data_IF_234262550214
#
_entry.id   IF_234262550214
#
_cell.length_a   1.000
_cell.length_b   1.000
_cell.length_c   1.000
_cell.angle_alpha   90.00
_cell.angle_beta   90.00
_cell.angle_gamma   90.00
#
_symmetry.space_group_name_H-M   'P 1'
#
loop_
_entity.id
_entity.type
_entity.pdbx_description
1 polymer ?
#
# COMPACT_ATOMS: atom_id res chain seq x y z
N UNK A 1 21.44 50.64 -19.59
CA UNK A 1 21.39 49.34 -18.92
C UNK A 1 19.98 50.02 -18.21
N UNK A 2 19.11 49.37 -18.23
CA UNK A 2 17.85 49.73 -16.86
C UNK A 2 16.56 48.57 -17.56
N UNK A 3 17.08 48.35 -18.68
CA UNK A 3 15.14 47.20 -18.98
C UNK A 3 15.30 45.91 -18.99
N UNK A 4 16.60 45.19 -18.50
CA UNK A 4 16.53 43.34 -18.53
C UNK A 4 16.68 43.12 -17.35
N UNK A 5 16.37 43.55 -16.29
CA UNK A 5 16.39 42.90 -14.57
C UNK A 5 14.88 43.35 -14.34
N UNK A 6 14.04 44.05 -15.20
CA UNK A 6 12.39 43.83 -14.64
C UNK A 6 11.49 42.37 -15.91
N UNK A 7 12.33 41.85 -16.57
CA UNK A 7 11.47 40.85 -17.06
C UNK A 7 11.67 39.14 -16.54
N UNK A 8 12.98 39.52 -15.64
CA UNK A 8 13.52 37.97 -14.73
C UNK A 8 12.73 38.55 -13.48
N UNK A 9 11.81 39.30 -12.93
CA UNK A 9 11.38 39.26 -11.40
C UNK A 9 9.66 38.22 -11.78
N UNK A 10 8.85 38.33 -12.73
CA UNK A 10 7.64 38.08 -13.10
C UNK A 10 7.45 36.59 -13.34
N UNK A 11 8.50 35.34 -13.71
CA UNK A 11 8.47 34.28 -13.96
C UNK A 11 8.49 32.97 -13.05
N UNK A 12 8.76 33.80 -11.64
CA UNK A 12 8.91 32.04 -10.43
C UNK A 12 7.93 32.44 -9.69
N UNK A 13 6.54 31.92 -10.29
CA UNK A 13 5.14 32.54 -9.31
C UNK A 13 4.50 30.93 -9.43
N UNK A 14 4.27 30.26 -10.07
CA UNK A 14 3.61 28.75 -10.35
C UNK A 14 4.11 27.33 -10.28
N UNK A 15 5.43 27.33 -9.59
CA UNK A 15 6.29 25.80 -9.16
C UNK A 15 5.44 25.50 -7.95
N UNK A 16 4.72 26.21 -7.26
CA UNK A 16 3.94 25.01 -6.29
C UNK A 16 2.52 24.55 -7.18
N UNK A 17 3.36 23.72 -7.87
CA UNK A 17 2.55 22.22 -7.63
C UNK A 17 2.47 21.60 -6.59
N UNK A 18 1.26 21.88 -5.34
CA UNK A 18 1.24 21.26 -4.22
C UNK A 18 0.16 20.16 -4.96
N UNK A 19 1.40 19.24 -5.24
CA UNK A 19 0.66 17.92 -5.58
C UNK A 19 -0.11 17.93 -4.51
N UNK A 20 -1.42 17.66 -4.62
CA UNK A 20 -2.68 17.08 -4.50
C UNK A 20 -2.16 15.90 -3.96
N UNK A 21 -1.46 15.43 -2.85
CA UNK A 21 -1.63 14.18 -2.12
C UNK A 21 -2.70 14.21 -1.72
N UNK A 22 -3.20 13.28 -2.85
CA UNK A 22 -4.24 12.51 -2.51
C UNK A 22 -3.91 11.29 -2.15
N UNK A 23 -4.90 11.31 -0.69
CA UNK A 23 -3.96 9.58 -0.25
C UNK A 23 -4.20 8.23 -1.02
N UNK A 24 -3.44 7.42 -1.19
CA UNK A 24 -3.72 6.23 -2.02
C UNK A 24 -4.98 5.58 -1.98
N UNK A 25 -5.52 5.09 -2.95
CA UNK A 25 -6.77 4.50 -2.43
C UNK A 25 -6.63 3.31 -2.57
N UNK A 26 -6.42 2.77 -1.34
CA UNK A 26 -5.95 1.48 -0.91
C UNK A 26 -7.03 -0.04 -0.89
N UNK A 27 -8.09 0.71 -1.24
CA UNK A 27 -9.27 -0.42 -0.89
C UNK A 27 -9.04 -1.74 -2.01
N UNK A 28 -9.14 -2.48 -1.41
CA UNK A 28 -9.37 -3.84 -2.10
C UNK A 28 -8.95 -5.05 -1.22
N UNK A 29 -9.15 -6.68 -1.96
CA UNK A 29 -8.34 -7.83 -2.03
C UNK A 29 -7.04 -7.96 -2.00
N UNK A 30 -6.23 -8.30 -1.28
CA UNK A 30 -4.88 -8.54 -1.25
C UNK A 30 -4.70 -9.87 -0.84
N UNK A 31 -3.83 -10.58 -1.65
CA UNK A 31 -3.70 -11.87 -1.63
C UNK A 31 -1.48 -11.91 -1.50
N UNK A 32 -1.43 -13.17 -0.60
CA UNK A 32 0.07 -13.65 -0.66
C UNK A 32 0.10 -14.91 -1.36
N UNK A 33 0.78 -15.26 -2.43
CA UNK A 33 1.84 -16.24 -2.14
C UNK A 33 2.39 -16.93 -1.35
N UNK A 34 1.34 -18.56 -1.29
CA UNK A 34 2.19 -19.46 -0.83
C UNK A 34 2.30 -20.65 -1.49
N UNK A 35 3.22 -21.86 -0.56
CA UNK A 35 3.55 -23.52 -1.53
C UNK A 35 2.53 -23.43 -2.34
N UNK A 36 1.04 -23.39 -1.74
CA UNK A 36 -0.48 -24.36 -2.24
C UNK A 36 -1.48 -23.77 -3.33
N UNK A 37 -1.12 -22.04 -3.49
CA UNK A 37 -1.51 -21.01 -3.89
C UNK A 37 -1.50 -19.55 -3.34
N UNK A 38 -2.32 -19.06 -4.03
CA UNK A 38 -3.01 -17.68 -3.18
C UNK A 38 -3.40 -17.86 -1.97
N UNK A 39 -3.82 -16.96 -1.05
CA UNK A 39 -4.11 -16.64 -0.36
C UNK A 39 -4.86 -15.50 0.42
N UNK A 40 -6.02 -15.04 0.42
CA UNK A 40 -6.68 -13.89 0.48
C UNK A 40 -6.11 -13.24 2.09
N UNK A 41 -5.16 -12.52 2.11
CA UNK A 41 -4.98 -11.71 3.89
C UNK A 41 -5.62 -9.98 4.21
N UNK A 42 -5.39 -9.61 3.30
CA UNK A 42 -6.01 -7.75 3.73
C UNK A 42 -6.76 -7.90 2.73
N UNK A 43 -8.50 -7.35 3.70
CA UNK A 43 -9.63 -6.53 2.74
C UNK A 43 -9.62 -5.31 3.62
N UNK A 44 -9.27 -4.04 2.22
CA UNK A 44 -9.66 -2.69 2.68
C UNK A 44 -11.01 -2.13 2.13
N UNK A 45 -10.76 -1.37 2.83
CA UNK A 45 -12.19 -0.26 2.54
C UNK A 45 -12.03 1.37 3.46
N UNK A 46 -11.88 2.11 2.63
CA UNK A 46 -11.29 3.74 3.16
C UNK A 46 -10.13 3.54 4.25
N UNK A 47 -10.38 3.66 5.35
CA UNK A 47 -9.38 3.35 6.71
C UNK A 47 -9.72 2.55 7.82
N UNK A 48 -10.53 1.44 6.95
CA UNK A 48 -10.37 0.42 7.86
C UNK A 48 -10.33 -1.08 6.50
N UNK A 49 -10.61 -2.17 7.58
CA UNK A 49 -10.10 -3.65 6.81
C UNK A 49 -10.45 -4.69 8.06
N UNK A 50 -9.91 -5.65 7.36
CA UNK A 50 -9.39 -7.09 8.25
C UNK A 50 -8.21 -7.45 7.86
N UNK A 51 -7.72 -8.29 8.14
CA UNK A 51 -6.79 -9.33 8.36
C UNK A 51 -6.84 -10.61 8.36
N UNK A 52 -6.82 -11.88 7.59
CA UNK A 52 -7.00 -13.05 7.70
C UNK A 52 -5.61 -14.18 7.65
N UNK A 53 -5.69 -14.45 9.34
CA UNK A 53 -4.57 -15.72 9.32
C UNK A 53 -4.82 -16.66 9.55
N UNK A 54 -4.19 -17.59 9.43
CA UNK A 54 -4.56 -18.92 9.62
C UNK A 54 -5.43 -19.47 10.68
N UNK A 55 -5.04 -18.96 11.54
CA UNK A 55 -6.89 -19.25 12.96
C UNK A 55 -7.61 -18.16 13.03
N UNK A 56 -7.36 -17.05 12.52
CA UNK A 56 -8.42 -16.00 13.01
C UNK A 56 -8.35 -14.96 12.18
N UNK A 57 -9.74 -14.04 12.05
CA UNK A 57 -9.70 -12.55 11.37
C UNK A 57 -9.81 -11.71 12.36
N UNK A 58 -8.90 -10.68 11.89
CA UNK A 58 -8.80 -9.51 12.82
C UNK A 58 -9.73 -8.02 12.24
N UNK A 59 -9.73 -7.36 13.06
CA UNK A 59 -10.22 -5.99 12.42
C UNK A 59 -9.05 -5.31 12.35
N UNK A 60 -9.19 -4.56 11.15
CA UNK A 60 -7.61 -3.46 11.13
C UNK A 60 -8.26 -2.30 10.91
N UNK A 61 -7.45 -1.00 11.62
CA UNK A 61 -7.93 0.45 10.85
C UNK A 61 -5.97 1.00 10.29
N UNK A 62 -6.09 1.55 8.85
CA UNK A 62 -5.12 1.82 8.29
C UNK A 62 -5.19 3.54 8.58
N UNK A 63 -3.48 3.72 9.17
CA UNK A 63 -3.40 5.08 9.13
C UNK A 63 -2.66 5.35 7.81
N UNK A 64 -2.40 5.94 6.93
CA UNK A 64 -1.84 6.31 5.89
C UNK A 64 -1.01 7.60 5.79
N UNK A 65 -1.21 8.54 7.06
CA UNK A 65 -0.02 9.23 7.18
C UNK A 65 1.25 8.83 7.85
N UNK A 66 1.03 8.12 8.75
CA UNK A 66 1.99 7.17 9.60
C UNK A 66 2.57 6.08 8.49
N UNK A 67 1.92 5.62 7.77
CA UNK A 67 2.03 4.32 7.05
C UNK A 67 1.72 3.27 8.06
N UNK A 68 0.87 3.01 8.61
CA UNK A 68 0.76 1.81 9.59
C UNK A 68 -0.54 1.46 9.72
N UNK A 69 -0.48 -0.46 9.79
CA UNK A 69 -2.11 -0.45 10.15
C UNK A 69 -1.98 -0.95 11.91
N UNK A 70 -3.41 -1.15 12.51
CA UNK A 70 -3.56 -0.98 13.81
C UNK A 70 -4.39 -2.34 13.88
N UNK A 71 -3.73 -3.52 13.89
CA UNK A 71 -4.60 -4.98 13.81
C UNK A 71 -4.58 -5.88 15.29
N UNK A 72 -6.17 -5.48 15.35
CA UNK A 72 -7.20 -5.65 16.89
C UNK A 72 -6.41 -7.42 16.56
N UNK A 73 -6.29 -7.51 18.53
CA UNK A 73 -6.21 -8.72 19.03
C UNK A 73 -4.44 -9.51 18.69
N UNK A 74 -3.36 -8.55 18.50
CA UNK A 74 -1.97 -9.21 17.86
C UNK A 74 -1.60 -8.29 19.77
N UNK A 75 -0.53 -8.66 19.23
CA UNK A 75 0.18 -8.38 21.05
C UNK A 75 1.05 -6.96 20.49
N UNK A 76 1.44 -7.15 19.22
CA UNK A 76 2.43 -6.00 18.64
C UNK A 76 0.86 -5.34 17.75
N UNK A 77 0.04 -4.32 18.07
CA UNK A 77 -1.44 -4.33 17.10
C UNK A 77 -0.78 -3.23 16.16
N UNK A 78 0.17 -2.59 16.46
CA UNK A 78 1.06 -1.56 15.47
C UNK A 78 1.77 -1.94 14.45
N UNK A 79 1.14 -2.03 13.18
CA UNK A 79 2.11 -2.72 11.62
C UNK A 79 2.51 -1.66 11.18
N UNK A 80 3.92 -1.47 10.02
CA UNK A 80 4.45 -0.81 9.89
C UNK A 80 4.10 -1.10 8.22
N UNK A 81 3.51 -0.61 7.10
CA UNK A 81 3.22 -0.99 5.99
C UNK A 81 4.07 0.06 4.91
N UNK A 82 4.80 -0.80 3.55
CA UNK A 82 4.93 0.21 2.40
C UNK A 82 3.94 -0.08 1.46
N UNK A 83 3.27 1.15 0.66
CA UNK A 83 2.50 0.63 -0.25
C UNK A 83 2.74 1.26 -1.48
N UNK A 84 3.58 0.38 -2.56
CA UNK A 84 3.91 0.87 -3.79
C UNK A 84 3.22 -0.01 -4.96
N UNK A 85 2.97 0.65 -6.10
CA UNK A 85 2.06 -0.36 -7.47
C UNK A 85 1.07 -1.09 -7.36
N UNK A 86 0.19 -1.36 -6.10
CA UNK A 86 -0.81 -1.85 -5.31
C UNK A 86 -0.09 -3.33 -5.16
N UNK A 87 0.84 -3.01 -4.23
CA UNK A 87 1.63 -4.18 -3.64
C UNK A 87 1.69 -3.26 -1.77
N UNK A 88 1.10 -4.20 -0.84
CA UNK A 88 1.33 -3.60 0.49
C UNK A 88 2.38 -4.86 1.08
N UNK A 89 3.66 -3.81 1.63
CA UNK A 89 4.69 -4.95 2.11
C UNK A 89 4.59 -4.57 3.38
N UNK A 90 4.73 -5.80 4.65
CA UNK A 90 4.02 -5.33 5.99
C UNK A 90 4.76 -6.87 6.72
N UNK A 91 5.13 -6.73 7.67
CA UNK A 91 5.34 -8.07 8.92
C UNK A 91 4.16 -7.95 9.38
N UNK A 92 3.24 -8.83 9.12
CA UNK A 92 1.79 -8.89 10.09
C UNK A 92 1.78 -10.46 10.44
N UNK A 93 2.57 -11.37 9.95
CA UNK A 93 2.95 -12.43 10.84
C UNK A 93 4.28 -13.36 11.43
N UNK A 94 4.68 -12.10 11.96
CA UNK A 94 6.00 -11.95 12.20
C UNK A 94 7.26 -11.84 11.10
N UNK A 95 7.29 -12.23 9.86
CA UNK A 95 7.74 -12.41 8.87
C UNK A 95 7.76 -10.94 7.63
N UNK A 96 8.62 -10.66 6.93
CA UNK A 96 8.23 -9.56 6.38
C UNK A 96 7.63 -10.41 4.67
N UNK A 97 6.72 -9.68 4.38
CA UNK A 97 5.78 -10.64 3.07
C UNK A 97 5.08 -9.10 1.77
N UNK A 98 4.85 -9.90 1.05
CA UNK A 98 4.34 -8.97 -0.28
C UNK A 98 2.73 -9.59 -0.40
N UNK A 99 1.93 -8.64 -0.26
CA UNK A 99 0.20 -8.50 -0.50
C UNK A 99 0.08 -7.89 -1.65
N UNK A 100 -0.65 -8.67 -2.47
CA UNK A 100 -0.87 -7.94 -3.96
C UNK A 100 -1.90 -7.86 -4.20
N UNK A 101 -2.29 -7.01 -4.66
CA UNK A 101 -4.15 -6.40 -5.27
C UNK A 101 -4.52 -7.15 -5.98
N UNK A 102 -5.31 -7.98 -5.70
CA UNK A 102 -6.07 -8.50 -7.10
C UNK A 102 -6.27 -7.90 -8.11
N UNK A 103 -6.32 -8.40 -9.42
CA UNK A 103 -6.44 -7.99 -10.65
C UNK A 103 -5.33 -7.08 -10.55
N UNK A 104 -4.77 -6.95 -10.06
CA UNK A 104 -3.82 -5.81 -10.40
C UNK A 104 -2.42 -6.67 -11.33
N UNK A 105 -1.77 -5.56 -11.61
CA UNK A 105 -0.64 -6.36 -13.07
C UNK A 105 0.43 -7.11 -11.95
N UNK A 106 0.51 -6.50 -10.49
CA UNK A 106 1.54 -7.27 -9.76
C UNK A 106 1.03 -8.61 -9.20
N UNK A 107 0.03 -8.53 -9.02
CA UNK A 107 -1.22 -9.79 -8.70
C UNK A 107 -0.75 -10.99 -9.59
N UNK A 108 -1.03 -10.56 -11.04
CA UNK A 108 -1.42 -11.27 -12.47
C UNK A 108 -0.05 -11.53 -12.54
N UNK A 109 1.39 -10.90 -12.46
CA UNK A 109 2.73 -11.63 -12.59
C UNK A 109 2.92 -11.96 -10.99
N UNK A 110 2.90 -12.30 -10.37
CA UNK A 110 3.19 -13.07 -9.57
C UNK A 110 2.45 -14.85 -9.03
N UNK A 111 1.32 -14.83 -9.46
CA UNK A 111 -0.06 -15.81 -9.84
C UNK A 111 0.75 -16.64 -11.21
N UNK A 112 1.30 -15.62 -11.85
CA UNK A 112 2.21 -16.45 -13.38
C UNK A 112 3.26 -17.05 -12.70
N UNK A 113 4.39 -16.25 -11.74
CA UNK A 113 5.47 -17.20 -11.38
C UNK A 113 5.66 -18.15 -11.05
N UNK A 114 4.53 -18.30 -9.48
CA UNK A 114 4.18 -19.54 -8.93
C UNK A 114 3.66 -20.69 -9.92
N UNK A 115 2.52 -20.70 -10.98
CA UNK A 115 2.42 -21.60 -11.99
C UNK A 115 3.31 -22.30 -12.47
N UNK A 116 4.62 -21.52 -13.31
CA UNK A 116 5.71 -21.57 -13.53
C UNK A 116 6.62 -22.80 -12.90
N UNK A 117 7.11 -22.31 -11.61
CA UNK A 117 7.70 -23.39 -10.37
C UNK A 117 6.89 -24.32 -9.49
N UNK A 118 5.60 -24.57 -10.03
CA UNK A 118 5.27 -26.01 -9.56
C UNK A 118 5.18 -27.26 -10.73
#
# INVERSE_FOLDING_TARGET
MKKLLSLIALSLTTLFLVACSSKPIMDGEYYETGDYGTNLVITIKGDKGTVDVEVSTSNMTIDTDTQTFEISGFVNPTVKYEYKNDVITASITGSERQYFKKDSKAYKDEFKKFNMTK
#
